data_IF_663697238274
#
_entry.id   IF_663697238274
#
_cell.length_a   1.000
_cell.length_b   1.000
_cell.length_c   1.000
_cell.angle_alpha   90.00
_cell.angle_beta   90.00
_cell.angle_gamma   90.00
#
_symmetry.space_group_name_H-M   'P 1'
#
loop_
_entity.id
_entity.type
_entity.pdbx_description
1 polymer ?
#
# COMPACT_ATOMS: atom_id res chain seq x y z
N UNK A 1 20.93 7.54 -21.77
CA UNK A 1 20.54 6.85 -20.41
C UNK A 1 19.20 6.24 -20.59
N UNK A 2 19.96 4.49 -20.37
CA UNK A 2 19.17 3.50 -20.88
C UNK A 2 17.71 3.54 -19.71
N UNK A 3 16.64 2.79 -19.41
CA UNK A 3 15.60 2.92 -18.27
C UNK A 3 16.25 2.02 -17.80
N UNK A 4 16.54 1.86 -16.49
CA UNK A 4 16.57 1.37 -15.69
C UNK A 4 14.97 0.16 -15.64
N UNK A 5 15.52 -0.79 -15.90
CA UNK A 5 14.11 -1.80 -15.59
C UNK A 5 14.29 -2.35 -14.33
N UNK A 6 12.50 -2.04 -13.90
CA UNK A 6 12.44 -2.11 -12.52
C UNK A 6 11.57 -3.79 -13.03
N UNK A 7 11.90 -4.26 -11.70
CA UNK A 7 11.67 -5.74 -11.24
C UNK A 7 11.20 -5.72 -9.94
N UNK A 8 10.49 -6.82 -9.77
CA UNK A 8 10.93 -7.43 -8.23
C UNK A 8 10.96 -9.02 -8.07
N UNK A 9 11.75 -9.64 -7.20
CA UNK A 9 12.16 -10.82 -6.59
C UNK A 9 10.66 -11.74 -6.28
N UNK A 10 10.90 -12.67 -6.53
CA UNK A 10 9.88 -13.50 -6.29
C UNK A 10 10.64 -14.80 -5.53
N UNK A 11 10.39 -15.22 -4.38
CA UNK A 11 11.41 -16.49 -3.99
C UNK A 11 10.41 -17.65 -3.44
N UNK A 12 10.92 -18.39 -3.62
CA UNK A 12 9.89 -19.76 -3.34
C UNK A 12 10.97 -20.78 -1.61
N UNK A 13 10.18 -20.42 -0.93
CA UNK A 13 11.22 -20.77 0.02
C UNK A 13 10.49 -22.50 0.83
N UNK A 14 10.28 -23.03 -0.34
CA UNK A 14 9.81 -24.48 -0.02
C UNK A 14 11.34 -25.07 0.16
N UNK A 15 11.76 -25.89 0.86
CA UNK A 15 12.91 -26.54 1.32
C UNK A 15 13.58 -26.87 0.27
N UNK A 16 13.01 -27.96 -0.22
CA UNK A 16 13.24 -28.79 -1.12
C UNK A 16 14.18 -27.66 -2.49
N UNK A 17 12.83 -26.86 -2.82
CA UNK A 17 13.10 -25.58 -4.09
C UNK A 17 13.13 -24.58 -3.66
N UNK A 18 14.48 -24.19 -2.95
CA UNK A 18 15.04 -22.50 -2.76
C UNK A 18 15.25 -21.94 -4.25
N UNK A 19 13.92 -21.20 -4.43
CA UNK A 19 14.80 -20.61 -5.87
C UNK A 19 14.09 -19.13 -5.88
N UNK A 20 15.00 -18.71 -6.40
CA UNK A 20 14.24 -16.60 -6.73
C UNK A 20 14.48 -16.66 -7.94
N UNK A 21 13.50 -15.74 -8.76
CA UNK A 21 13.17 -15.48 -10.44
C UNK A 21 12.65 -13.95 -10.42
N UNK A 22 12.85 -13.28 -11.57
CA UNK A 22 12.81 -12.14 -11.68
C UNK A 22 11.42 -12.07 -12.21
N UNK A 23 10.34 -10.99 -11.66
CA UNK A 23 8.87 -10.97 -12.56
C UNK A 23 9.43 -9.49 -12.94
N UNK A 24 9.31 -8.92 -14.17
CA UNK A 24 9.56 -7.55 -14.60
C UNK A 24 7.97 -6.59 -13.98
N UNK A 25 8.63 -5.51 -13.67
CA UNK A 25 6.86 -4.70 -13.67
C UNK A 25 6.86 -3.55 -14.72
N UNK A 26 5.86 -3.82 -15.46
CA UNK A 26 4.84 -3.26 -16.29
C UNK A 26 4.73 -1.90 -16.00
N UNK A 27 5.60 -1.25 -15.16
CA UNK A 27 5.55 0.20 -14.93
C UNK A 27 6.62 0.83 -14.90
N UNK A 28 7.42 1.69 -16.07
CA UNK A 28 8.26 2.40 -16.02
C UNK A 28 8.22 3.77 -15.26
N UNK A 29 7.20 3.78 -14.79
CA UNK A 29 7.42 5.33 -14.18
C UNK A 29 7.48 5.03 -12.76
N UNK A 30 7.55 3.91 -12.08
CA UNK A 30 7.47 3.92 -10.79
C UNK A 30 8.89 3.72 -10.47
N UNK A 31 8.80 4.87 -9.07
CA UNK A 31 10.15 5.11 -8.66
C UNK A 31 10.30 4.25 -6.82
N UNK A 32 9.15 3.71 -6.40
CA UNK A 32 9.64 3.54 -5.50
C UNK A 32 8.06 2.33 -4.94
N UNK A 33 7.81 1.21 -4.57
CA UNK A 33 6.84 0.49 -3.99
C UNK A 33 6.68 0.42 -2.65
N UNK A 34 5.97 0.56 -1.59
CA UNK A 34 5.44 0.55 -0.34
C UNK A 34 4.45 -0.30 -0.17
N UNK A 35 4.46 -0.40 1.58
CA UNK A 35 3.46 -1.09 1.88
C UNK A 35 3.07 -2.43 2.02
N UNK A 36 3.23 -3.46 0.63
CA UNK A 36 2.92 -4.49 0.65
C UNK A 36 2.41 -5.43 1.43
N UNK A 37 0.47 -5.26 1.28
CA UNK A 37 -0.33 -6.40 2.28
C UNK A 37 -0.84 -6.92 1.65
N UNK A 38 -0.81 -8.34 1.96
CA UNK A 38 -1.17 -9.29 1.70
C UNK A 38 -3.05 -9.24 1.82
N UNK A 39 -3.46 -9.49 0.94
CA UNK A 39 -5.50 -9.30 1.26
C UNK A 39 -6.08 -10.30 0.13
N UNK A 40 -7.17 -11.40 0.09
CA UNK A 40 -7.61 -12.09 -0.65
C UNK A 40 -6.53 -12.56 -2.42
N UNK A 41 -5.30 -13.16 -1.24
CA UNK A 41 -4.21 -13.83 -2.01
C UNK A 41 -3.32 -12.74 -2.66
N UNK A 42 -3.70 -11.62 -3.06
CA UNK A 42 -3.01 -10.94 -3.67
C UNK A 42 -2.03 -9.91 -2.88
N UNK A 43 -1.52 -9.46 -3.46
CA UNK A 43 -0.22 -8.29 -2.37
C UNK A 43 -0.43 -7.25 -3.05
N UNK A 44 -1.00 -5.85 -2.32
CA UNK A 44 -1.45 -4.52 -2.36
C UNK A 44 -0.30 -3.87 -2.14
N UNK A 45 0.28 -2.90 -3.03
CA UNK A 45 0.91 -1.83 -2.81
C UNK A 45 1.58 -0.54 -3.36
N UNK A 46 1.24 0.26 -2.72
CA UNK A 46 1.45 1.78 -3.17
C UNK A 46 2.75 1.80 -4.23
N UNK A 47 2.41 3.05 -5.19
CA UNK A 47 3.42 3.28 -5.99
C UNK A 47 3.90 4.20 -6.01
N UNK A 48 4.90 4.95 -5.83
CA UNK A 48 5.66 6.61 -5.79
C UNK A 48 5.98 6.42 -7.50
N UNK A 49 5.59 7.73 -8.10
CA UNK A 49 5.40 8.02 -9.16
C UNK A 49 5.82 9.66 -9.37
N UNK A 50 6.60 10.66 -9.86
CA UNK A 50 6.45 11.95 -9.85
C UNK A 50 5.17 12.06 -10.56
N UNK A 51 4.67 11.87 -11.65
CA UNK A 51 3.83 12.00 -12.37
C UNK A 51 2.26 11.93 -11.82
N UNK A 52 1.88 10.23 -11.11
CA UNK A 52 1.16 9.77 -10.59
C UNK A 52 1.25 9.24 -9.17
N UNK A 53 1.53 9.87 -8.21
CA UNK A 53 2.05 8.92 -6.70
C UNK A 53 0.56 8.48 -6.17
N UNK A 54 -1.02 8.70 -6.91
CA UNK A 54 -1.93 8.76 -6.40
C UNK A 54 -2.31 7.01 -6.71
N UNK A 55 -2.28 5.98 -6.84
CA UNK A 55 -2.05 5.03 -7.40
C UNK A 55 -1.93 3.50 -6.08
N UNK A 56 -2.42 2.25 -6.64
CA UNK A 56 -2.20 1.37 -5.88
C UNK A 56 -2.36 0.21 -6.96
N UNK A 57 -1.09 -0.86 -6.72
CA UNK A 57 -1.04 -1.80 -7.78
C UNK A 57 -1.38 -3.19 -6.74
N UNK A 58 -1.83 -4.53 -7.54
CA UNK A 58 -1.64 -5.54 -7.30
C UNK A 58 -1.02 -6.84 -7.71
N UNK A 59 0.00 -7.23 -7.00
CA UNK A 59 0.56 -8.72 -7.44
C UNK A 59 -0.16 -10.33 -7.13
N UNK A 60 -0.23 -10.80 -8.15
CA UNK A 60 -0.89 -11.92 -7.76
C UNK A 60 -0.15 -13.21 -7.80
N UNK A 61 0.03 -14.10 -7.31
CA UNK A 61 0.96 -14.90 -7.05
C UNK A 61 0.72 -16.14 -7.62
N UNK A 62 -0.36 -16.68 -7.87
CA UNK A 62 -0.29 -17.45 -8.86
C UNK A 62 -0.18 -17.33 -10.28
N UNK A 63 -0.85 -16.40 -10.84
CA UNK A 63 -0.87 -15.82 -12.68
C UNK A 63 0.54 -14.75 -12.29
N UNK A 64 1.08 -14.55 -11.46
CA UNK A 64 2.39 -13.44 -11.36
C UNK A 64 2.36 -12.47 -12.53
N UNK A 65 1.07 -11.56 -12.17
CA UNK A 65 0.49 -10.21 -13.03
C UNK A 65 0.43 -9.48 -12.00
N UNK A 66 0.85 -8.18 -12.23
CA UNK A 66 0.47 -7.07 -11.70
C UNK A 66 -1.08 -6.05 -12.48
N UNK A 67 -1.65 -5.66 -12.11
CA UNK A 67 -2.47 -5.01 -12.21
C UNK A 67 -2.44 -3.46 -11.09
N UNK A 68 -3.49 -2.56 -11.67
CA UNK A 68 -3.87 -1.57 -11.39
C UNK A 68 -4.96 -1.69 -10.34
N UNK A 69 -5.06 -1.52 -9.11
CA UNK A 69 -5.87 -1.74 -8.22
C UNK A 69 -6.55 -0.17 -8.16
N UNK A 70 -8.35 -0.93 -7.99
CA UNK A 70 -9.23 0.36 -8.14
C UNK A 70 -9.28 0.99 -6.71
N UNK A 71 -9.43 2.34 -6.54
CA UNK A 71 -9.18 3.10 -5.13
C UNK A 71 -10.28 4.80 -5.63
N UNK A 72 -10.57 5.16 -4.77
CA UNK A 72 -11.38 6.32 -4.58
C UNK A 72 -10.21 7.33 -5.29
N UNK A 73 -10.84 8.49 -5.89
CA UNK A 73 -10.18 9.69 -6.71
C UNK A 73 -10.13 10.47 -6.06
N UNK A 74 -9.13 11.47 -5.39
CA UNK A 74 -8.90 12.24 -4.79
C UNK A 74 -9.65 13.52 -4.85
N UNK A 75 -10.33 13.93 -3.49
CA UNK A 75 -11.67 14.93 -3.69
C UNK A 75 -10.91 16.28 -4.50
N UNK A 76 -11.33 16.74 -5.27
CA UNK A 76 -11.38 17.58 -6.09
C UNK A 76 -10.93 19.07 -5.80
N UNK A 77 -12.13 19.55 -5.00
CA UNK A 77 -11.94 20.55 -4.60
C UNK A 77 -12.23 21.13 -3.24
N UNK A 78 -12.10 20.16 -2.56
CA UNK A 78 -11.28 20.06 -0.95
C UNK A 78 -9.95 20.25 -0.35
N UNK A 79 -8.72 19.77 -1.33
CA UNK A 79 -8.25 19.12 -1.42
C UNK A 79 -6.58 19.38 -1.90
N UNK A 80 -5.48 19.72 -1.34
CA UNK A 80 -4.55 19.86 -2.47
C UNK A 80 -3.30 18.88 -1.85
N UNK A 81 -2.41 18.03 -2.67
CA UNK A 81 -1.60 17.23 -2.59
C UNK A 81 -2.28 16.27 -1.56
N UNK A 82 -3.17 15.76 -2.69
CA UNK A 82 -3.85 14.50 -1.61
C UNK A 82 -2.54 13.09 -1.90
N UNK A 83 -1.95 12.36 -1.10
CA UNK A 83 -0.97 11.12 -1.39
C UNK A 83 -1.58 10.22 0.00
N UNK A 84 -1.29 8.55 -0.46
CA UNK A 84 -1.57 7.65 -0.69
C UNK A 84 -0.97 7.87 1.23
N UNK A 85 -1.22 7.67 2.45
CA UNK A 85 -0.30 7.65 3.67
C UNK A 85 0.42 5.81 3.90
N UNK A 86 -0.59 4.96 3.76
CA UNK A 86 -0.62 3.50 3.59
C UNK A 86 -2.13 2.56 3.59
N UNK A 87 -1.58 1.41 3.19
CA UNK A 87 -2.30 0.68 3.13
C UNK A 87 -2.38 -0.16 4.61
N UNK A 88 -4.01 -0.80 4.80
CA UNK A 88 -3.87 -1.85 6.27
C UNK A 88 -4.87 -2.57 5.71
N UNK A 89 -5.17 -3.77 6.61
CA UNK A 89 -6.89 -4.26 6.67
C UNK A 89 -7.34 -3.79 8.16
N UNK A 90 -8.56 -3.97 7.90
CA UNK A 90 -9.41 -3.25 9.79
C UNK A 90 -10.67 -4.16 9.08
N UNK A 91 -11.34 -4.85 10.04
CA UNK A 91 -12.46 -5.60 10.17
C UNK A 91 -12.87 -6.38 8.58
N UNK A 92 -11.36 -6.95 8.80
CA UNK A 92 -11.62 -7.66 7.18
C UNK A 92 -11.85 -7.00 6.13
N UNK A 93 -11.65 -5.55 5.71
CA UNK A 93 -11.73 -4.75 5.12
C UNK A 93 -9.98 -4.53 4.55
N UNK A 94 -10.02 -4.29 3.06
CA UNK A 94 -8.74 -3.25 3.04
C UNK A 94 -9.09 -1.57 3.10
N UNK A 95 -8.02 -1.37 3.91
CA UNK A 95 -8.03 0.03 4.49
C UNK A 95 -7.02 0.82 3.52
N UNK A 96 -7.32 2.20 3.57
CA UNK A 96 -5.99 3.55 3.44
C UNK A 96 -6.21 4.38 3.84
N UNK A 97 -4.75 4.75 3.82
CA UNK A 97 -5.12 6.43 5.24
C UNK A 97 -4.66 7.08 3.79
N UNK A 98 -5.46 8.27 3.46
CA UNK A 98 -4.73 9.61 2.17
C UNK A 98 -5.10 10.87 3.37
N UNK A 99 -3.28 11.19 3.34
CA UNK A 99 -3.13 12.53 3.86
C UNK A 99 -3.78 13.75 2.59
N UNK A 100 -4.30 14.99 2.66
CA UNK A 100 -4.30 16.46 2.36
C UNK A 100 -4.50 17.42 3.13
N UNK A 101 -4.53 18.80 2.29
CA UNK A 101 -4.05 19.88 2.74
C UNK A 101 -5.63 20.62 2.89
N UNK A 102 -5.81 21.25 3.72
CA UNK A 102 -7.11 22.00 3.78
C UNK A 102 -7.07 23.01 4.74
N UNK A 103 -7.30 24.28 4.22
CA UNK A 103 -7.00 25.45 4.95
C UNK A 103 -5.93 25.36 5.31
N UNK A 104 -4.67 25.39 5.18
CA UNK A 104 -3.59 25.45 6.07
C UNK A 104 -3.67 24.44 7.26
N UNK A 105 -4.72 23.40 7.29
CA UNK A 105 -4.25 22.36 8.36
C UNK A 105 -3.96 21.06 7.23
N UNK A 106 -3.17 20.21 8.06
CA UNK A 106 -3.00 18.79 7.81
C UNK A 106 -4.43 17.96 8.11
N UNK A 107 -5.24 17.09 7.51
CA UNK A 107 -5.92 16.32 7.43
C UNK A 107 -5.52 14.85 7.36
N UNK A 108 -5.76 13.67 7.47
CA UNK A 108 -5.97 12.67 7.45
C UNK A 108 -7.46 11.91 7.00
N UNK A 109 -7.53 11.42 5.96
CA UNK A 109 -8.81 10.41 6.02
C UNK A 109 -8.62 8.94 5.47
N UNK A 110 -8.97 8.18 7.20
CA UNK A 110 -8.64 6.43 6.47
C UNK A 110 -10.15 6.12 6.09
N UNK A 111 -9.87 5.63 4.72
CA UNK A 111 -11.10 4.81 4.01
C UNK A 111 -10.85 3.34 4.67
N UNK A 112 -12.64 2.82 4.12
CA UNK A 112 -12.35 0.64 4.08
C UNK A 112 -13.16 0.85 2.83
N UNK A 113 -12.77 -0.21 2.33
CA UNK A 113 -13.02 -0.99 1.43
C UNK A 113 -14.41 -2.13 2.11
N UNK A 114 -15.65 -1.59 1.31
CA UNK A 114 -16.67 -2.56 1.82
C UNK A 114 -16.68 -3.88 1.41
N UNK A 115 -16.57 -3.72 0.24
CA UNK A 115 -16.32 -4.55 -1.09
C UNK A 115 -15.20 -5.01 -1.50
N UNK A 116 -14.38 -5.73 -1.51
CA UNK A 116 -12.77 -6.31 -2.66
C UNK A 116 -13.18 -5.88 -4.09
N UNK A 117 -12.45 -4.86 -4.94
CA UNK A 117 -12.32 -4.55 -5.88
C UNK A 117 -13.47 -3.73 -6.29
N UNK A 118 -14.46 -3.42 -5.61
CA UNK A 118 -15.04 -2.31 -5.88
C UNK A 118 -14.86 -0.79 -5.61
N UNK A 119 -14.80 0.04 -6.30
CA UNK A 119 -14.61 1.51 -6.14
C UNK A 119 -15.46 2.11 -5.30
N UNK A 120 -16.82 2.11 -5.82
CA UNK A 120 -17.71 2.07 -5.04
C UNK A 120 -17.94 2.10 -3.82
N UNK A 121 -17.87 0.95 -3.06
CA UNK A 121 -16.90 0.52 -2.20
C UNK A 121 -16.46 1.07 -0.87
N UNK A 122 -15.83 1.69 -1.19
CA UNK A 122 -14.81 2.99 -0.57
C UNK A 122 -16.08 3.87 0.08
N UNK A 123 -15.29 3.76 1.81
CA UNK A 123 -16.27 4.57 2.95
C UNK A 123 -15.21 5.11 3.02
N UNK A 124 -15.70 6.42 3.31
CA UNK A 124 -14.73 7.05 4.77
C UNK A 124 -14.85 6.82 6.32
N UNK A 125 -14.42 5.90 7.11
CA UNK A 125 -14.13 5.88 8.40
C UNK A 125 -14.17 7.39 9.50
N UNK A 126 -12.96 7.26 9.17
CA UNK A 126 -12.63 8.70 9.49
C UNK A 126 -12.01 9.59 9.28
N UNK A 127 -12.14 11.01 9.83
CA UNK A 127 -11.14 11.95 9.04
C UNK A 127 -10.69 13.01 10.39
N UNK A 128 -9.61 12.84 10.44
CA UNK A 128 -8.53 13.61 11.56
C UNK A 128 -7.76 14.90 10.87
N UNK A 129 -8.46 16.26 11.51
CA UNK A 129 -7.68 17.12 10.71
C UNK A 129 -6.21 17.72 12.27
N UNK A 130 -5.36 18.09 12.19
CA UNK A 130 -4.02 18.04 13.29
C UNK A 130 -3.40 19.55 11.98
N UNK A 131 -2.73 20.13 13.14
CA UNK A 131 -1.82 21.30 13.12
C UNK A 131 -0.29 20.78 13.37
N UNK A 132 -0.09 20.07 13.93
CA UNK A 132 0.74 19.55 14.14
C UNK A 132 1.68 18.26 13.40
N UNK A 133 0.68 17.83 12.16
CA UNK A 133 1.41 16.98 11.05
C UNK A 133 2.07 17.84 10.34
N UNK A 134 3.27 16.91 10.51
CA UNK A 134 4.39 17.45 9.53
C UNK A 134 4.02 16.96 7.95
N UNK A 135 4.03 18.15 7.35
CA UNK A 135 4.13 17.62 5.57
C UNK A 135 5.07 16.77 5.25
N UNK A 136 6.16 17.26 5.53
CA UNK A 136 7.33 16.34 4.98
C UNK A 136 8.12 14.98 6.14
N UNK A 137 7.47 14.38 7.24
CA UNK A 137 7.06 13.17 7.87
C UNK A 137 7.00 12.24 6.67
N UNK A 138 7.57 11.49 6.67
CA UNK A 138 6.87 9.79 6.32
C UNK A 138 5.75 9.40 7.34
N UNK A 139 5.18 9.83 7.38
CA UNK A 139 3.78 9.61 8.79
C UNK A 139 3.04 8.62 7.72
N UNK A 140 3.66 6.83 7.86
CA UNK A 140 2.66 6.00 7.42
C UNK A 140 2.18 6.18 8.89
N UNK A 141 0.33 6.52 8.51
CA UNK A 141 -0.46 5.98 9.67
C UNK A 141 -0.93 4.48 9.00
N UNK A 142 -0.73 3.48 9.05
CA UNK A 142 -1.08 2.31 8.92
C UNK A 142 -2.10 2.29 10.02
N UNK A 143 -3.64 1.38 9.22
CA UNK A 143 -4.18 0.81 9.85
C UNK A 143 -3.61 -0.49 10.42
N UNK A 144 -3.27 -0.63 11.41
CA UNK A 144 -3.38 -1.86 12.37
C UNK A 144 -3.95 -2.52 13.22
N UNK A 145 -4.95 -3.24 11.94
CA UNK A 145 -5.80 -4.48 13.24
C UNK A 145 -4.61 -5.07 13.43
N UNK A 146 -4.54 -5.13 14.68
CA UNK A 146 -3.87 -6.39 15.43
C UNK A 146 -4.75 -7.88 15.27
N UNK A 147 -4.21 -8.68 14.37
CA UNK A 147 -4.50 -10.01 14.73
C UNK A 147 -3.22 -10.55 15.14
N UNK A 148 -3.65 -11.21 16.39
CA UNK A 148 -2.38 -11.99 17.37
C UNK A 148 -1.73 -12.96 16.57
N UNK A 149 -1.71 -13.44 15.56
CA UNK A 149 -1.47 -14.58 14.88
C UNK A 149 -0.63 -14.48 13.74
N UNK A 150 0.27 -13.02 13.30
CA UNK A 150 1.40 -13.87 12.14
C UNK A 150 2.84 -12.96 12.77
N UNK A 151 2.72 -13.13 14.24
CA UNK A 151 4.21 -12.69 14.69
C UNK A 151 4.60 -14.12 15.46
N UNK A 152 5.15 -15.02 14.29
CA UNK A 152 6.19 -16.17 14.39
C UNK A 152 7.04 -15.85 14.03
N UNK A 153 7.73 -14.82 14.94
CA UNK A 153 9.42 -14.16 14.77
C UNK A 153 10.08 -14.69 14.54
N UNK A 154 10.64 -15.88 13.33
CA UNK A 154 11.77 -16.40 13.38
C UNK A 154 12.92 -15.51 14.00
N UNK A 155 13.16 -15.44 15.34
CA UNK A 155 13.94 -15.33 16.66
C UNK A 155 13.96 -16.17 17.03
N UNK A 156 14.93 -17.55 16.88
CA UNK A 156 15.39 -18.92 17.77
C UNK A 156 16.73 -18.03 18.09
N UNK A 157 17.11 -17.81 19.39
CA UNK A 157 18.09 -17.85 19.94
C UNK A 157 19.38 -18.89 19.24
N UNK A 158 20.61 -18.75 18.77
CA UNK A 158 21.42 -19.37 18.69
C UNK A 158 22.37 -18.89 20.23
N UNK A 159 21.66 -19.59 21.11
CA UNK A 159 22.94 -20.07 22.02
C UNK A 159 23.97 -20.66 21.61
N UNK A 160 25.13 -20.17 21.79
CA UNK A 160 26.54 -20.97 22.18
C UNK A 160 27.74 -19.67 22.81
#
# INVERSE_FOLDING_TARGET
>A
MFPLEKFVMVASLKEEDKTWRRVDLPYHDIHSVKDGITFHGRLHCRIYSYQNPYRVITFDPISENFGLFPIPEPPKHKYFNCEIGGLGVLDDCLCMSRGFICDYDYGIEILVMKEYGVNESWTSLFFIKNRCFNPYGEFAVLPINYRRTQWRSCFANRRS
#
